data_IF_811924875671
#
_entry.id   IF_811924875671
#
_cell.length_a   1.000
_cell.length_b   1.000
_cell.length_c   1.000
_cell.angle_alpha   90.00
_cell.angle_beta   90.00
_cell.angle_gamma   90.00
#
_symmetry.space_group_name_H-M   'P 1'
#
loop_
_entity.id
_entity.type
_entity.pdbx_description
1 polymer ?
#
# COMPACT_ATOMS: atom_id res chain seq x y z
N UNK A 1 -23.51 -10.72 -1.23
CA UNK A 1 -21.89 -9.98 -2.28
C UNK A 1 -22.28 -11.42 -3.14
N UNK A 2 -22.34 -10.94 -4.69
CA UNK A 2 -22.65 -12.16 -5.71
C UNK A 2 -21.08 -13.01 -5.79
N UNK A 3 -20.74 -13.97 -6.04
CA UNK A 3 -19.82 -14.61 -6.69
C UNK A 3 -18.87 -14.08 -8.39
N UNK A 4 -19.59 -13.54 -9.21
CA UNK A 4 -19.54 -12.55 -9.40
C UNK A 4 -18.53 -11.64 -9.63
N UNK A 5 -19.07 -10.88 -8.30
CA UNK A 5 -18.61 -9.48 -8.14
C UNK A 5 -17.00 -9.25 -7.62
N UNK A 6 -16.59 -10.20 -6.85
CA UNK A 6 -15.23 -11.42 -6.67
C UNK A 6 -14.41 -11.18 -8.28
N UNK A 7 -14.79 -12.00 -8.77
CA UNK A 7 -14.24 -12.27 -10.24
C UNK A 7 -13.67 -10.81 -10.63
N UNK A 8 -14.71 -10.14 -11.10
CA UNK A 8 -14.64 -9.09 -11.30
C UNK A 8 -13.49 -7.72 -11.07
N UNK A 9 -13.63 -7.79 -9.71
CA UNK A 9 -11.91 -7.37 -8.65
C UNK A 9 -11.20 -8.42 -8.78
N UNK A 10 -11.14 -9.74 -8.93
CA UNK A 10 -9.73 -10.47 -9.06
C UNK A 10 -9.03 -10.09 -10.58
N UNK A 11 -9.53 -9.26 -11.58
CA UNK A 11 -9.42 -9.39 -12.94
C UNK A 11 -8.58 -7.83 -12.66
N UNK A 12 -9.30 -7.38 -12.11
CA UNK A 12 -9.29 -5.34 -11.66
C UNK A 12 -7.52 -5.39 -11.25
N UNK A 13 -7.54 -6.06 -10.17
CA UNK A 13 -6.30 -6.06 -9.08
C UNK A 13 -5.42 -6.79 -9.85
N UNK A 14 -5.51 -7.84 -11.18
CA UNK A 14 -4.31 -8.64 -11.84
C UNK A 14 -3.91 -7.35 -12.98
N UNK A 15 -4.92 -6.75 -13.82
CA UNK A 15 -4.56 -6.02 -14.76
C UNK A 15 -3.47 -4.47 -13.55
N UNK A 16 -3.73 -4.03 -12.22
CA UNK A 16 -3.24 -3.20 -12.15
C UNK A 16 -1.65 -3.71 -11.49
N UNK A 17 -1.46 -4.85 -11.27
CA UNK A 17 -0.45 -5.73 -11.52
C UNK A 17 0.25 -5.91 -12.35
N UNK A 18 0.04 -5.95 -13.69
CA UNK A 18 0.18 -5.89 -14.71
C UNK A 18 0.86 -3.78 -15.29
N UNK A 19 -0.03 -3.30 -14.63
CA UNK A 19 0.27 -1.79 -15.01
C UNK A 19 1.74 -1.64 -13.81
N UNK A 20 1.72 -2.03 -12.65
CA UNK A 20 2.49 -1.95 -11.97
C UNK A 20 4.47 -2.51 -12.39
N UNK A 21 3.91 -3.56 -12.65
CA UNK A 21 5.44 -4.04 -13.59
C UNK A 21 5.65 -3.58 -14.95
N UNK A 22 4.57 -3.30 -15.96
CA UNK A 22 4.89 -2.22 -16.87
C UNK A 22 5.57 -0.96 -16.64
N UNK A 23 5.03 -0.12 -15.33
CA UNK A 23 6.15 1.17 -14.82
C UNK A 23 7.17 0.61 -14.06
N UNK A 24 7.62 -0.55 -13.66
CA UNK A 24 8.91 -0.48 -13.08
C UNK A 24 9.83 -0.94 -14.29
N UNK A 25 9.21 -1.68 -15.65
CA UNK A 25 10.55 -1.90 -16.48
C UNK A 25 10.31 -0.31 -17.52
N UNK A 26 10.32 0.29 -17.21
CA UNK A 26 9.83 1.90 -18.17
C UNK A 26 10.99 2.33 -17.89
N UNK A 27 11.29 2.61 -16.34
CA UNK A 27 13.09 2.97 -16.06
C UNK A 27 12.80 4.05 -15.68
N UNK A 28 12.14 5.08 -15.60
CA UNK A 28 12.03 6.58 -15.43
C UNK A 28 11.56 6.24 -14.18
N UNK A 29 12.49 6.34 -13.40
CA UNK A 29 12.92 6.10 -11.54
C UNK A 29 11.83 6.73 -10.98
N UNK A 30 11.49 8.52 -11.03
CA UNK A 30 10.91 9.20 -9.98
C UNK A 30 8.97 9.59 -10.59
N UNK A 31 8.71 9.44 -12.14
CA UNK A 31 7.44 9.14 -12.46
C UNK A 31 7.44 7.53 -12.01
N UNK A 32 7.82 6.60 -12.36
CA UNK A 32 7.59 4.74 -12.18
C UNK A 32 7.35 4.82 -10.85
N UNK A 33 7.90 5.27 -9.75
CA UNK A 33 8.09 4.96 -8.39
C UNK A 33 6.86 5.77 -7.85
N UNK A 34 6.52 7.14 -8.11
CA UNK A 34 4.90 7.75 -7.81
C UNK A 34 4.01 6.80 -7.96
N UNK A 35 3.98 6.45 -9.46
CA UNK A 35 2.99 5.43 -10.38
C UNK A 35 2.71 4.08 -9.84
N UNK A 36 4.08 3.82 -9.06
CA UNK A 36 3.96 1.66 -8.13
C UNK A 36 2.95 2.33 -7.19
N UNK A 37 3.39 3.43 -6.16
CA UNK A 37 2.80 3.66 -5.09
C UNK A 37 1.77 4.04 -4.75
N UNK A 38 1.25 4.74 -5.96
CA UNK A 38 -0.66 5.19 -5.87
C UNK A 38 -1.08 3.61 -6.53
N UNK A 39 -0.53 3.02 -7.42
CA UNK A 39 -1.58 1.69 -7.97
C UNK A 39 -1.09 0.64 -6.42
N UNK A 40 -0.50 0.81 -5.96
CA UNK A 40 -0.69 0.50 -4.46
C UNK A 40 -1.43 0.63 -3.76
N UNK A 41 -1.67 1.40 -3.38
CA UNK A 41 -2.75 2.56 -2.10
C UNK A 41 -3.90 2.01 -2.91
N UNK A 42 -4.20 2.25 -4.46
CA UNK A 42 -5.31 1.67 -4.58
C UNK A 42 -5.96 0.40 -4.67
N UNK A 43 -4.71 -0.48 -4.62
CA UNK A 43 -5.41 -1.36 -4.71
C UNK A 43 -5.80 -2.59 -3.59
N UNK A 44 -4.80 -1.76 -2.24
CA UNK A 44 -4.99 -1.90 -0.92
C UNK A 44 -6.48 -1.34 -0.57
N UNK A 45 -6.66 -0.22 -1.31
CA UNK A 45 -8.62 0.03 -0.89
C UNK A 45 -9.06 -0.80 -1.45
N UNK A 46 -9.84 -1.62 -2.49
CA UNK A 46 -9.96 -2.46 -3.04
C UNK A 46 -9.86 -4.16 -2.21
N UNK A 47 -8.89 -4.23 -1.95
CA UNK A 47 -8.65 -5.56 -0.66
C UNK A 47 -9.78 -5.01 0.36
N UNK A 48 -9.18 -4.16 1.22
CA UNK A 48 -10.01 -4.02 2.01
C UNK A 48 -11.46 -3.52 1.91
N UNK A 49 -12.15 -2.77 1.15
CA UNK A 49 -13.29 -3.13 0.63
C UNK A 49 -14.40 -4.24 0.35
N UNK A 50 -13.56 -4.78 -0.34
CA UNK A 50 -14.23 -5.77 -1.39
C UNK A 50 -13.97 -7.69 -0.25
N UNK A 51 -12.79 -7.82 -0.47
CA UNK A 51 -11.69 -9.21 0.09
C UNK A 51 -12.00 -9.17 1.32
N UNK A 52 -12.08 -8.21 2.56
CA UNK A 52 -11.74 -8.01 3.23
C UNK A 52 -13.42 -8.32 4.39
N UNK A 53 -14.50 -7.43 3.07
CA UNK A 53 -15.66 -6.96 3.75
C UNK A 53 -15.79 -6.20 4.72
N UNK A 54 -14.39 -5.36 4.87
CA UNK A 54 -14.48 -4.00 5.66
C UNK A 54 -15.63 -3.30 5.67
N UNK A 55 -16.51 -2.83 4.42
CA UNK A 55 -17.10 -1.94 4.10
C UNK A 55 -19.31 -2.54 4.56
N UNK A 56 -18.91 -3.85 5.00
CA UNK A 56 -20.11 -4.24 5.65
C UNK A 56 -20.01 -4.67 7.31
N UNK A 57 -18.76 -4.19 7.65
CA UNK A 57 -18.41 -5.04 8.87
C UNK A 57 -18.56 -3.34 10.09
N UNK A 58 -18.78 -3.43 11.15
CA UNK A 58 -18.96 -2.72 12.02
C UNK A 58 -17.84 -1.66 12.48
N UNK A 59 -18.32 -0.31 12.43
CA UNK A 59 -17.49 0.90 12.17
C UNK A 59 -15.69 0.45 13.31
N UNK A 60 -15.99 0.07 14.41
CA UNK A 60 -15.05 -0.17 15.29
C UNK A 60 -13.97 -0.93 14.95
N UNK A 61 -14.07 -2.03 13.97
CA UNK A 61 -12.81 -3.16 13.12
C UNK A 61 -12.29 -1.59 12.17
N UNK A 62 -12.85 -0.51 11.78
CA UNK A 62 -12.34 0.18 10.60
C UNK A 62 -11.25 1.44 11.48
N UNK A 63 -11.99 1.72 12.76
CA UNK A 63 -11.18 2.37 13.49
C UNK A 63 -9.65 1.19 14.54
N UNK A 64 -10.20 0.31 14.43
CA UNK A 64 -8.98 -0.84 15.00
C UNK A 64 -7.65 -1.17 13.24
N UNK A 65 -8.12 -0.75 13.08
CA UNK A 65 -7.22 -0.89 11.61
C UNK A 65 -6.48 0.37 11.11
N UNK A 66 -7.32 1.74 11.07
CA UNK A 66 -6.50 2.76 11.29
C UNK A 66 -5.80 2.77 12.27
N UNK A 67 -5.63 2.62 13.38
CA UNK A 67 -4.72 2.32 14.34
C UNK A 67 -3.54 1.43 14.50
N UNK A 68 -3.73 0.59 13.52
CA UNK A 68 -2.43 -0.37 13.33
C UNK A 68 -2.08 0.40 12.14
N UNK A 69 -2.64 0.78 11.08
CA UNK A 69 -1.69 1.61 9.90
C UNK A 69 -1.33 2.33 10.29
N UNK A 70 -1.77 3.82 11.30
CA UNK A 70 -1.62 5.09 11.96
C UNK A 70 0.00 4.63 12.73
N UNK A 71 0.24 3.53 13.43
CA UNK A 71 0.85 2.96 14.67
C UNK A 71 2.36 2.72 13.20
N UNK A 72 2.16 1.95 12.20
CA UNK A 72 3.32 2.00 11.33
C UNK A 72 3.85 3.08 10.41
N UNK A 73 2.73 3.92 10.69
CA UNK A 73 3.21 4.90 9.64
C UNK A 73 4.17 5.74 10.99
N UNK A 74 3.56 6.15 12.01
CA UNK A 74 4.66 6.91 13.00
C UNK A 74 5.67 5.72 13.12
N UNK A 75 5.85 4.48 13.24
CA UNK A 75 7.15 3.57 13.30
C UNK A 75 8.36 4.00 11.92
N UNK A 76 7.31 4.32 10.63
CA UNK A 76 7.99 4.38 9.60
C UNK A 76 8.91 5.80 9.86
N UNK A 77 8.15 7.06 9.90
CA UNK A 77 8.67 8.11 10.04
C UNK A 77 9.61 8.12 11.02
N UNK A 78 9.22 7.93 12.16
CA UNK A 78 10.10 7.94 13.24
C UNK A 78 11.74 7.39 13.18
N UNK A 79 11.47 5.42 12.94
CA UNK A 79 12.61 4.38 12.55
C UNK A 79 13.76 4.90 11.32
N UNK A 80 13.11 5.52 10.57
CA UNK A 80 14.03 5.63 9.32
C UNK A 80 15.11 6.97 9.14
N UNK A 81 14.18 8.01 9.81
CA UNK A 81 15.31 9.29 10.03
C UNK A 81 16.13 8.88 10.98
N UNK A 82 16.15 8.05 11.91
CA UNK A 82 16.94 7.70 13.06
C UNK A 82 17.78 6.58 12.73
N UNK A 83 17.35 5.82 11.67
CA UNK A 83 18.57 4.79 11.25
C UNK A 83 19.69 5.70 10.38
N UNK A 84 18.87 6.42 9.23
CA UNK A 84 19.33 7.68 8.37
C UNK A 84 20.41 8.17 9.58
N UNK A 85 19.92 8.70 10.47
CA UNK A 85 20.95 9.37 11.79
C UNK A 85 22.15 9.09 11.75
N UNK A 86 21.93 7.56 12.37
CA UNK A 86 22.82 7.09 12.79
C UNK A 86 23.79 6.17 12.08
N UNK A 87 23.43 6.08 11.08
CA UNK A 87 24.18 5.10 9.99
C UNK A 87 25.09 6.42 9.50
N UNK A 88 24.72 7.50 8.69
CA UNK A 88 25.69 8.67 8.38
C UNK A 88 26.75 8.97 9.60
N UNK A 89 26.10 9.03 10.93
CA UNK A 89 27.42 9.54 11.98
C UNK A 89 28.60 8.23 11.88
N UNK A 90 28.38 7.18 11.61
CA UNK A 90 29.13 5.49 11.79
C UNK A 90 29.81 5.94 10.58
N UNK A 91 29.39 6.23 9.10
CA UNK A 91 30.01 6.15 8.09
C UNK A 91 31.06 7.79 7.74
N UNK A 92 30.93 8.59 8.96
CA UNK A 92 31.16 9.91 8.58
C UNK A 92 32.96 9.76 9.21
N UNK A 93 33.31 8.62 10.39
CA UNK A 93 34.69 8.50 10.80
C UNK A 93 35.33 7.10 10.03
#
# INVERSE_FOLDING_TARGET
>A
MNRGTYIKIYFILLAMVGVSVLLGLAGHTRIAVAGIFATALFKASLVLGYYMHLKTEKNWVKWMLASGVACLVILFVGLIPDIVYVYGRIAGN
#
